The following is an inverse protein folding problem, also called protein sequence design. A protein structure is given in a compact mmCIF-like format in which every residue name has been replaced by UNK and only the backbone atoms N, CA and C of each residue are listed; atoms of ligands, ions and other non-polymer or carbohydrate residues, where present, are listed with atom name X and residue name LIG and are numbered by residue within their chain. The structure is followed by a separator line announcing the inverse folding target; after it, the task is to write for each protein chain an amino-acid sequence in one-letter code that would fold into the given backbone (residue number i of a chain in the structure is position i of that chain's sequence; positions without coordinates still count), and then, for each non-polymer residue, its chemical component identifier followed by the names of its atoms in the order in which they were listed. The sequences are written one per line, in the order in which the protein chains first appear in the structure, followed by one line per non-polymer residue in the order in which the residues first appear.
data_IF_178240490878
#
_entry.id   IF_178240490878
#
_cell.length_a   1.000
_cell.length_b   1.000
_cell.length_c   1.000
_cell.angle_alpha   90.00
_cell.angle_beta   90.00
_cell.angle_gamma   90.00
#
_symmetry.space_group_name_H-M   'P 1'
#
loop_
_entity.id
_entity.type
_entity.pdbx_description
1 polymer ?
#
# COMPACT_ATOMS: atom_id res chain seq x y z
N UNK A 1 -10.40 -40.20 -32.46
CA UNK A 1 -11.26 -39.06 -31.97
C UNK A 1 -10.58 -38.35 -30.88
N UNK A 2 -9.60 -38.34 -31.11
CA UNK A 2 -8.34 -38.12 -29.15
C UNK A 2 -7.61 -36.81 -29.67
N UNK A 3 -7.19 -37.03 -30.71
CA UNK A 3 -6.41 -35.36 -31.43
C UNK A 3 -7.00 -34.34 -31.01
N UNK A 4 -8.24 -34.36 -31.46
CA UNK A 4 -9.18 -33.52 -31.29
C UNK A 4 -9.63 -32.56 -30.06
N UNK A 5 -9.26 -33.62 -29.27
CA UNK A 5 -9.54 -33.08 -27.66
C UNK A 5 -8.41 -32.77 -27.20
N UNK A 6 -6.95 -33.32 -27.60
CA UNK A 6 -5.91 -32.62 -27.68
C UNK A 6 -5.66 -31.25 -27.80
N UNK A 7 -5.88 -30.95 -29.48
CA UNK A 7 -5.71 -30.08 -29.49
C UNK A 7 -6.31 -28.46 -28.79
N UNK A 8 -8.02 -29.22 -28.81
CA UNK A 8 -9.24 -28.49 -27.81
C UNK A 8 -8.22 -27.88 -26.80
N UNK A 9 -7.64 -28.83 -25.85
CA UNK A 9 -6.86 -28.41 -24.69
C UNK A 9 -5.98 -27.46 -24.74
N UNK A 10 -5.34 -27.95 -26.21
CA UNK A 10 -4.09 -26.82 -25.71
C UNK A 10 -4.45 -25.51 -26.34
N UNK A 11 -5.67 -25.29 -26.89
CA UNK A 11 -5.69 -24.22 -27.12
C UNK A 11 -6.46 -23.44 -26.44
N UNK A 12 -6.96 -24.32 -25.36
CA UNK A 12 -7.93 -23.49 -24.40
C UNK A 12 -6.44 -23.28 -23.18
N UNK A 13 -5.44 -23.67 -22.91
CA UNK A 13 -4.50 -23.83 -22.17
C UNK A 13 -3.85 -22.26 -22.53
N UNK A 14 -3.45 -21.95 -24.15
CA UNK A 14 -2.84 -21.02 -24.88
C UNK A 14 -3.72 -19.67 -24.36
N UNK A 15 -5.35 -19.79 -24.66
CA UNK A 15 -6.01 -18.73 -24.37
C UNK A 15 -6.20 -17.80 -22.81
N UNK A 16 -5.79 -19.35 -21.88
CA UNK A 16 -5.24 -18.84 -20.38
C UNK A 16 -4.15 -18.34 -20.14
N UNK A 17 -3.42 -18.53 -21.14
CA UNK A 17 -1.78 -17.81 -20.94
C UNK A 17 -1.88 -16.31 -21.45
N UNK A 18 -2.41 -16.29 -22.61
CA UNK A 18 -2.87 -14.92 -22.98
C UNK A 18 -3.46 -14.35 -21.84
N UNK A 19 -4.47 -14.22 -21.19
CA UNK A 19 -5.53 -14.01 -20.22
C UNK A 19 -4.47 -13.52 -19.10
N UNK A 20 -4.23 -14.70 -18.58
CA UNK A 20 -2.99 -14.20 -17.53
C UNK A 20 -2.00 -12.81 -17.93
N UNK A 21 -1.44 -12.96 -18.90
CA UNK A 21 -0.04 -11.97 -19.14
C UNK A 21 -0.66 -11.35 -19.89
N UNK A 22 -2.18 -10.51 -20.45
CA UNK A 22 -2.58 -9.29 -20.17
C UNK A 22 -2.79 -8.88 -19.14
N UNK A 23 -3.98 -9.71 -18.16
CA UNK A 23 -4.16 -9.20 -16.84
C UNK A 23 -3.23 -8.76 -16.21
N UNK A 24 -1.79 -9.63 -15.84
CA UNK A 24 -0.44 -9.28 -15.64
C UNK A 24 -0.23 -8.00 -15.55
N UNK A 25 0.11 -7.43 -17.84
CA UNK A 25 0.77 -6.15 -17.91
C UNK A 25 0.09 -5.36 -17.73
N UNK A 26 -1.67 -5.48 -17.58
CA UNK A 26 -2.39 -4.35 -17.23
C UNK A 26 -2.06 -3.79 -15.53
N UNK A 27 -1.76 -4.43 -14.96
CA UNK A 27 -1.50 -4.44 -13.46
C UNK A 27 -0.20 -3.75 -13.17
N UNK A 28 0.67 -3.82 -13.96
CA UNK A 28 1.71 -3.82 -13.99
C UNK A 28 2.13 -2.23 -14.66
N UNK A 29 1.09 -2.02 -15.73
CA UNK A 29 1.33 -0.21 -15.51
C UNK A 29 0.00 0.81 -14.67
N UNK A 30 -1.06 -0.12 -13.72
CA UNK A 30 -1.01 0.51 -12.55
C UNK A 30 0.03 1.28 -11.46
N UNK A 31 0.25 2.54 -11.20
CA UNK A 31 1.41 2.61 -10.13
C UNK A 31 1.02 2.15 -9.12
N UNK A 32 2.28 1.37 -8.58
CA UNK A 32 2.34 0.85 -7.14
C UNK A 32 1.11 1.42 -6.58
N UNK A 33 0.02 0.96 -5.67
CA UNK A 33 -0.70 1.84 -4.82
C UNK A 33 0.46 2.65 -3.71
N UNK A 34 -0.27 3.93 -3.72
CA UNK A 34 1.07 4.85 -3.31
C UNK A 34 1.16 4.41 -1.82
N UNK A 35 2.18 3.66 -1.14
CA UNK A 35 2.39 3.23 -0.01
C UNK A 35 2.88 4.20 0.97
N UNK A 36 1.56 4.69 2.04
CA UNK A 36 1.81 6.18 2.67
C UNK A 36 3.24 5.69 3.09
N UNK A 37 4.26 6.61 2.78
CA UNK A 37 5.60 6.12 3.28
C UNK A 37 5.67 7.10 5.02
N UNK A 38 6.72 6.38 5.57
CA UNK A 38 7.04 6.99 6.63
C UNK A 38 7.20 8.82 6.95
N UNK A 39 7.43 9.22 5.60
CA UNK A 39 7.21 10.80 5.44
C UNK A 39 6.03 11.27 5.44
N UNK A 40 4.84 10.80 4.56
CA UNK A 40 3.43 10.78 5.01
C UNK A 40 3.23 10.95 6.11
N UNK A 41 3.08 10.06 6.73
CA UNK A 41 2.72 9.89 8.32
C UNK A 41 3.70 11.29 9.13
N UNK A 42 4.54 11.43 8.97
CA UNK A 42 5.15 12.51 9.41
C UNK A 42 4.83 13.84 9.60
N UNK A 43 4.32 14.02 7.87
CA UNK A 43 3.85 14.99 7.95
C UNK A 43 2.18 15.24 8.00
N UNK A 44 1.52 14.11 8.13
CA UNK A 44 0.43 14.15 8.60
C UNK A 44 0.02 14.25 10.57
N UNK A 45 1.14 13.28 11.18
CA UNK A 45 1.55 14.15 12.82
C UNK A 45 1.78 15.19 12.89
N UNK A 46 2.76 15.62 12.29
CA UNK A 46 2.74 17.88 11.91
C UNK A 46 1.02 18.11 12.03
N UNK A 47 0.90 18.33 11.07
CA UNK A 47 -0.23 18.51 10.62
C UNK A 47 -1.39 18.24 11.98
N UNK A 48 -1.72 17.18 12.64
CA UNK A 48 -2.31 17.36 13.24
C UNK A 48 -2.10 17.69 14.61
N UNK A 49 -0.54 17.63 14.90
CA UNK A 49 -0.10 18.55 16.04
C UNK A 49 0.03 20.18 15.70
N UNK A 50 -0.34 20.23 15.05
CA UNK A 50 0.00 22.34 14.54
C UNK A 50 -1.52 22.32 14.47
N UNK A 51 -2.78 21.84 14.35
CA UNK A 51 -4.03 21.88 14.04
C UNK A 51 -4.81 22.87 15.36
N UNK A 52 -5.08 24.03 15.12
CA UNK A 52 -5.21 24.71 16.27
C UNK A 52 -7.19 24.70 16.80
N UNK A 53 -7.58 23.18 16.24
CA UNK A 53 -8.98 23.24 16.36
C UNK A 53 -9.44 22.20 17.05
N UNK A 54 -7.59 21.33 16.95
CA UNK A 54 -8.14 19.92 17.91
C UNK A 54 -7.58 20.38 19.13
N UNK A 55 -8.83 19.34 20.06
CA UNK A 55 -8.33 19.34 21.84
C UNK A 55 -6.56 18.06 21.90
N UNK A 56 -6.19 18.72 22.62
CA UNK A 56 -4.73 18.02 22.80
C UNK A 56 -5.04 16.63 22.88
N UNK A 57 -6.12 16.16 23.50
CA UNK A 57 -6.45 14.48 23.38
C UNK A 57 -6.80 13.65 22.55
N UNK A 58 -7.76 14.69 22.19
CA UNK A 58 -7.76 14.36 20.27
C UNK A 58 -6.84 14.02 19.72
N UNK A 59 -5.84 15.19 19.50
CA UNK A 59 -3.89 15.00 18.72
C UNK A 59 -3.66 13.65 19.44
N UNK A 60 -3.50 13.48 20.30
CA UNK A 60 -2.23 12.44 20.90
C UNK A 60 -2.99 10.78 20.58
N UNK A 61 -4.16 11.15 20.40
CA UNK A 61 -5.09 9.58 20.21
C UNK A 61 -4.96 9.54 18.67
N UNK A 62 -4.59 10.29 17.97
CA UNK A 62 -4.47 10.05 16.57
C UNK A 62 -3.25 10.04 16.07
N UNK A 63 -2.43 10.82 16.52
CA UNK A 63 -0.90 10.43 16.67
C UNK A 63 -0.63 9.06 16.81
N UNK A 64 -1.08 8.64 18.30
CA UNK A 64 -0.83 6.92 18.99
C UNK A 64 -1.51 6.14 17.83
N UNK A 65 -2.67 6.14 17.02
CA UNK A 65 -3.19 5.37 16.14
C UNK A 65 -2.45 5.78 14.64
N UNK A 66 -1.67 6.36 14.25
CA UNK A 66 -0.86 6.66 12.97
C UNK A 66 0.89 6.11 13.46
N UNK A 67 0.96 5.93 14.34
CA UNK A 67 2.23 5.35 15.33
C UNK A 67 1.90 3.85 15.22
N UNK A 68 0.53 3.01 15.43
CA UNK A 68 0.51 1.89 15.70
C UNK A 68 0.52 1.37 14.26
N UNK A 69 0.24 1.89 13.22
CA UNK A 69 0.36 1.53 11.96
C UNK A 69 1.38 1.55 11.54
N UNK A 70 2.41 2.42 11.59
CA UNK A 70 3.68 3.06 11.42
C UNK A 70 4.76 2.83 12.60
N UNK A 71 4.87 1.77 12.58
CA UNK A 71 6.09 2.13 14.16
C UNK A 71 7.53 2.16 13.55
N UNK A 72 7.81 2.25 12.67
CA UNK A 72 8.87 2.83 11.79
C UNK A 72 9.14 4.59 12.08
N UNK A 73 7.43 4.93 11.87
CA UNK A 73 7.98 6.97 12.41
C UNK A 73 8.21 6.29 13.61
N UNK A 74 7.41 5.78 14.64
CA UNK A 74 7.53 5.75 15.66
C UNK A 74 8.92 6.34 16.34
N UNK A 75 10.07 5.18 16.19
CA UNK A 75 11.24 4.89 16.11
C UNK A 75 12.17 5.99 15.85
N UNK A 76 11.86 6.50 14.73
CA UNK A 76 12.54 7.91 14.03
C UNK A 76 11.94 9.02 15.02
N UNK A 77 10.85 9.65 15.20
CA UNK A 77 10.36 10.74 15.99
C UNK A 77 10.93 10.35 16.97
N UNK A 78 11.24 9.07 17.98
CA UNK A 78 11.80 8.97 19.31
C UNK A 78 13.40 9.82 19.13
N UNK A 79 13.72 9.30 17.87
CA UNK A 79 15.44 9.57 17.72
C UNK A 79 15.52 11.41 17.44
N UNK A 80 14.64 11.80 16.70
CA UNK A 80 15.09 13.43 16.74
C UNK A 80 14.69 14.06 17.90
N UNK A 81 13.92 13.50 18.87
CA UNK A 81 13.44 14.22 20.00
C UNK A 81 14.59 13.86 21.18
N UNK A 82 15.71 13.09 20.68
CA UNK A 82 16.46 12.98 21.92
C UNK A 82 17.96 13.31 21.50
N UNK A 83 17.74 14.54 20.58
CA UNK A 83 19.14 15.42 20.58
C UNK A 83 19.32 16.62 20.76
#
# INVERSE_FOLDING_TARGET
MDSNKKTLIAIVLILLALLVFAFQYQRSKEPPPKTMTAEDVKAEIQRIQNDPNMPPQAKQIAIQRLLQFHPEVAQELQQQQGR
#
